data_IF_169761387805
#
_entry.id   IF_169761387805
#
_cell.length_a   1.000
_cell.length_b   1.000
_cell.length_c   1.000
_cell.angle_alpha   90.00
_cell.angle_beta   90.00
_cell.angle_gamma   90.00
#
_symmetry.space_group_name_H-M   'P 1'
#
loop_
_entity.id
_entity.type
_entity.pdbx_description
1 polymer ?
#
# COMPACT_ATOMS: atom_id res chain seq x y z
N UNK A 1 6.08 -27.81 7.38
CA UNK A 1 5.63 -26.43 7.81
C UNK A 1 6.14 -25.96 6.18
N UNK A 2 5.24 -25.18 5.71
CA UNK A 2 5.33 -24.28 3.91
C UNK A 2 6.37 -23.43 4.15
N UNK A 3 7.01 -22.83 3.64
CA UNK A 3 7.49 -21.90 3.79
C UNK A 3 6.81 -20.65 2.74
N UNK A 4 6.73 -19.27 3.57
CA UNK A 4 5.83 -18.27 3.04
C UNK A 4 7.10 -17.57 1.56
N UNK A 5 6.48 -17.71 0.27
CA UNK A 5 6.77 -17.30 -0.83
C UNK A 5 6.76 -15.98 -1.19
N UNK A 6 7.57 -15.06 -1.04
CA UNK A 6 7.39 -13.59 -0.51
C UNK A 6 7.03 -12.86 -1.87
N UNK A 7 7.72 -13.65 -2.70
CA UNK A 7 7.22 -13.15 -4.34
C UNK A 7 6.29 -13.66 -5.18
N UNK A 8 5.30 -14.74 -4.55
CA UNK A 8 3.62 -14.48 -5.19
C UNK A 8 3.04 -15.40 -3.65
N UNK A 9 2.80 -14.21 -2.89
CA UNK A 9 2.28 -14.21 -1.70
C UNK A 9 0.41 -14.36 -2.15
N UNK A 10 -0.24 -15.38 -1.04
CA UNK A 10 -1.31 -15.25 -1.10
C UNK A 10 -2.13 -13.71 -0.62
N UNK A 11 -3.21 -13.68 -1.36
CA UNK A 11 -3.72 -12.92 -0.76
C UNK A 11 -4.35 -12.62 0.83
N UNK A 12 -4.45 -13.47 1.25
CA UNK A 12 -4.95 -13.56 3.16
C UNK A 12 -3.54 -13.30 3.25
N UNK A 13 -2.65 -13.69 3.27
CA UNK A 13 -1.23 -13.29 3.69
C UNK A 13 -1.17 -11.74 3.40
N UNK A 14 -1.38 -11.15 2.34
CA UNK A 14 -1.03 -10.17 2.18
C UNK A 14 -2.39 -8.96 2.85
N UNK A 15 -3.41 -9.39 2.89
CA UNK A 15 -4.27 -8.86 3.90
C UNK A 15 -4.15 -8.84 5.24
N UNK A 16 -3.17 -9.71 5.96
CA UNK A 16 -3.49 -9.48 7.04
C UNK A 16 -2.11 -8.39 7.28
N UNK A 17 -1.04 -7.63 6.58
CA UNK A 17 -0.30 -6.99 6.76
C UNK A 17 -1.06 -5.69 6.89
N UNK A 18 -0.45 -4.97 8.44
CA UNK A 18 -0.96 -3.73 8.69
C UNK A 18 -0.15 -3.08 7.71
N UNK A 19 -0.86 -2.56 6.82
CA UNK A 19 -0.82 -1.49 5.42
C UNK A 19 0.28 -0.38 6.11
N UNK A 20 -0.18 0.35 7.50
CA UNK A 20 0.89 1.49 7.95
C UNK A 20 2.28 1.16 8.15
N UNK A 21 2.50 -0.11 8.18
CA UNK A 21 3.92 -0.69 8.50
C UNK A 21 5.01 -0.84 6.44
N UNK A 22 3.77 -0.41 5.80
CA UNK A 22 4.20 -0.31 4.25
C UNK A 22 4.51 0.84 3.78
N UNK A 23 3.85 1.86 4.47
CA UNK A 23 3.94 3.16 4.02
C UNK A 23 4.20 4.17 5.08
N UNK A 24 5.33 5.19 4.19
CA UNK A 24 5.49 6.42 4.97
C UNK A 24 4.60 7.17 5.36
N UNK A 25 3.69 7.20 4.83
CA UNK A 25 2.55 8.47 5.22
C UNK A 25 1.79 7.73 6.56
N UNK A 26 0.82 8.77 7.47
CA UNK A 26 0.04 8.31 8.51
C UNK A 26 -1.02 9.21 8.08
N UNK A 27 -2.49 8.59 9.39
CA UNK A 27 -3.60 9.11 9.46
C UNK A 27 -3.31 10.49 9.62
N UNK A 28 -4.08 11.43 8.96
CA UNK A 28 -5.14 11.10 8.43
C UNK A 28 -4.83 10.53 6.66
N UNK A 29 -3.76 10.69 6.29
CA UNK A 29 -3.38 10.96 4.72
C UNK A 29 -2.95 9.58 4.21
N UNK A 30 -3.49 8.01 5.21
CA UNK A 30 -3.53 7.09 4.55
C UNK A 30 -4.97 6.38 3.93
N UNK A 31 -4.49 6.32 2.52
CA UNK A 31 -5.76 6.30 1.48
C UNK A 31 -5.84 4.92 1.43
N UNK A 32 -5.07 3.82 1.16
CA UNK A 32 -4.68 2.65 0.83
C UNK A 32 -5.84 1.27 2.17
N UNK A 33 -6.55 0.94 2.08
CA UNK A 33 -7.04 -0.11 3.21
C UNK A 33 -5.78 -1.53 3.53
N UNK A 34 -6.09 -1.60 2.39
CA UNK A 34 -4.81 -2.94 2.27
C UNK A 34 -4.02 -3.65 0.82
N UNK A 35 -3.27 -4.40 1.10
CA UNK A 35 -2.51 -5.28 0.25
C UNK A 35 -2.94 -6.76 -0.08
N UNK A 36 -3.95 -6.39 -1.26
CA UNK A 36 -4.55 -7.47 -1.72
C UNK A 36 -3.95 -8.65 -3.01
N UNK A 37 -3.14 -7.78 -3.81
CA UNK A 37 -2.31 -8.87 -4.13
C UNK A 37 -0.35 -8.03 -5.15
N UNK A 38 0.20 -9.23 -5.22
CA UNK A 38 1.43 -9.00 -5.25
C UNK A 38 2.41 -9.97 -6.20
N UNK A 39 2.99 -9.46 -7.19
CA UNK A 39 3.97 -10.16 -8.17
C UNK A 39 5.61 -9.47 -8.78
N UNK A 40 6.12 -9.89 -9.46
CA UNK A 40 7.41 -9.21 -9.99
C UNK A 40 6.95 -8.00 -10.57
N UNK A 41 5.63 -7.80 -11.01
CA UNK A 41 5.50 -6.82 -11.88
C UNK A 41 4.57 -5.93 -11.38
N UNK A 42 3.14 -6.21 -10.63
CA UNK A 42 2.24 -5.81 -10.13
C UNK A 42 1.89 -5.76 -8.72
N UNK A 43 1.73 -4.72 -8.60
CA UNK A 43 0.71 -4.64 -6.98
C UNK A 43 -0.57 -4.08 -7.26
N UNK A 44 -1.42 -4.87 -5.98
CA UNK A 44 -2.77 -4.37 -6.51
C UNK A 44 -3.25 -3.89 -4.55
N UNK A 45 -3.64 -2.83 -4.64
CA UNK A 45 -4.25 -1.94 -3.30
C UNK A 45 -5.64 -2.10 -3.44
N UNK A 46 -6.40 -2.33 -1.77
CA UNK A 46 -7.80 -1.88 -2.09
C UNK A 46 -8.21 -0.81 -1.21
N UNK A 47 -8.76 0.09 -1.52
CA UNK A 47 -9.26 1.17 -1.02
C UNK A 47 -10.87 1.44 -1.10
N UNK A 48 -11.13 1.41 0.28
CA UNK A 48 -12.72 2.37 0.80
C UNK A 48 -12.84 3.38 0.76
N UNK A 49 -13.35 4.25 -0.44
CA UNK A 49 -13.95 5.47 -0.31
C UNK A 49 -15.15 5.85 0.88
N UNK A 50 -14.14 6.36 1.45
CA UNK A 50 -15.69 6.60 2.62
C UNK A 50 -15.74 8.42 2.66
N UNK A 51 -16.95 9.00 2.86
CA UNK A 51 -17.41 10.49 2.96
C UNK A 51 -16.25 11.57 3.62
N UNK A 52 -15.88 10.93 4.95
CA UNK A 52 -15.30 11.89 5.83
C UNK A 52 -14.05 11.76 5.37
N UNK A 53 -13.37 10.98 4.12
CA UNK A 53 -12.02 10.84 3.59
C UNK A 53 -11.71 12.62 2.73
N UNK A 54 -10.36 12.75 3.37
CA UNK A 54 -10.20 14.21 2.66
C UNK A 54 -9.79 14.93 1.06
N UNK A 55 -9.82 13.39 0.61
CA UNK A 55 -9.73 13.84 -0.51
C UNK A 55 -11.40 13.64 -1.86
N UNK A 56 -12.24 13.39 -0.77
CA UNK A 56 -13.78 12.44 -1.27
C UNK A 56 -14.26 14.39 -1.12
N UNK A 57 -14.71 14.43 -2.75
CA UNK A 57 -15.57 16.22 -2.81
C UNK A 57 -16.50 15.73 -3.42
N UNK A 58 -17.88 16.14 -2.69
CA UNK A 58 -19.18 15.99 -3.10
C UNK A 58 -19.60 14.38 -3.28
N UNK A 59 -19.19 13.56 -2.96
CA UNK A 59 -19.46 11.67 -2.48
C UNK A 59 -18.55 11.25 -3.66
N UNK A 60 -17.51 12.00 -4.51
CA UNK A 60 -16.60 11.56 -5.28
C UNK A 60 -15.16 11.54 -5.13
N UNK A 61 -13.87 10.80 -5.04
CA UNK A 61 -12.74 10.57 -5.18
C UNK A 61 -12.19 11.89 -6.33
N UNK A 62 -11.74 13.03 -5.36
CA UNK A 62 -11.48 14.07 -6.23
C UNK A 62 -9.97 13.24 -7.31
N UNK A 63 -9.69 14.56 -8.19
CA UNK A 63 -8.45 13.92 -8.55
C UNK A 63 -7.11 13.60 -8.10
N UNK A 64 -6.65 14.52 -7.49
CA UNK A 64 -5.43 14.58 -6.23
C UNK A 64 -5.96 13.57 -5.56
N UNK A 65 -6.98 12.86 -4.82
CA UNK A 65 -7.00 12.13 -4.38
C UNK A 65 -6.81 10.48 -5.09
N UNK A 66 -6.79 10.63 -6.43
CA UNK A 66 -6.70 9.17 -7.18
C UNK A 66 -5.03 9.05 -7.21
N UNK A 67 -4.37 10.57 -7.94
CA UNK A 67 -2.90 10.61 -7.99
C UNK A 67 -2.59 9.63 -6.75
N UNK A 68 -2.64 10.51 -5.27
CA UNK A 68 -2.41 10.32 -3.75
C UNK A 68 -2.12 8.50 -3.90
N UNK A 69 -3.67 8.30 -4.12
CA UNK A 69 -3.73 6.38 -4.14
C UNK A 69 -3.09 5.80 -5.05
N UNK A 70 -2.41 5.68 -6.11
CA UNK A 70 -1.49 5.39 -6.76
C UNK A 70 -0.17 5.85 -6.20
N UNK A 71 0.24 6.59 -5.71
CA UNK A 71 1.42 7.16 -5.27
C UNK A 71 1.53 6.12 -3.96
N UNK A 72 0.48 5.85 -3.12
CA UNK A 72 0.71 4.91 -1.77
C UNK A 72 0.98 3.96 -2.58
N UNK A 73 0.26 3.04 -3.33
CA UNK A 73 0.11 1.63 -4.11
C UNK A 73 1.79 1.25 -4.50
N UNK A 74 2.07 2.37 -4.91
CA UNK A 74 4.05 2.46 -4.93
C UNK A 74 4.53 2.07 -4.10
N UNK A 75 4.23 2.87 -3.00
CA UNK A 75 4.64 3.29 -1.71
C UNK A 75 4.76 2.01 -0.95
N UNK A 76 3.61 1.36 -1.37
CA UNK A 76 3.15 0.08 -0.56
C UNK A 76 4.26 -1.03 -1.15
N UNK A 77 3.83 -1.12 -1.98
CA UNK A 77 4.78 -1.95 -3.01
C UNK A 77 6.50 -2.08 -2.67
N UNK A 78 7.05 -1.12 -3.09
CA UNK A 78 8.30 -0.65 -2.48
C UNK A 78 8.87 -1.10 -0.89
N UNK A 79 7.38 -1.00 0.11
CA UNK A 79 7.49 -1.06 1.45
C UNK A 79 7.53 -2.70 1.64
N UNK A 80 6.92 -3.32 0.89
CA UNK A 80 6.55 -4.97 1.16
C UNK A 80 8.09 -5.64 0.85
N UNK A 81 8.55 -4.61 -0.77
CA UNK A 81 9.70 -5.22 -1.20
C UNK A 81 11.04 -5.56 -0.36
N UNK A 82 10.87 -4.42 0.43
CA UNK A 82 12.43 -3.83 1.29
C UNK A 82 12.05 -4.77 2.74
N UNK A 83 10.77 -4.93 3.03
CA UNK A 83 10.16 -5.60 4.30
C UNK A 83 10.36 -7.16 4.62
N UNK A 84 9.69 -7.67 3.16
CA UNK A 84 9.67 -9.29 3.00
C UNK A 84 10.72 -9.63 2.22
N UNK A 85 10.73 -9.07 0.69
CA UNK A 85 11.78 -9.77 -0.03
C UNK A 85 13.21 -9.37 0.13
N UNK A 86 13.65 -8.22 0.66
CA UNK A 86 14.97 -7.82 0.79
C UNK A 86 15.49 -7.70 2.35
N UNK A 87 14.32 -7.73 2.70
CA UNK A 87 14.52 -8.15 4.80
C UNK A 87 15.15 -6.88 5.25
N UNK A 88 15.40 -5.48 4.43
CA UNK A 88 15.77 -4.98 4.70
C UNK A 88 14.31 -3.37 5.48
N UNK A 89 14.67 -2.63 6.75
CA UNK A 89 14.05 -1.91 7.39
C UNK A 89 13.25 -0.92 6.42
N UNK A 90 12.21 -0.45 6.38
CA UNK A 90 11.86 0.48 5.43
C UNK A 90 12.66 1.87 5.40
N UNK A 91 12.69 2.49 4.78
CA UNK A 91 13.50 3.37 4.25
C UNK A 91 12.79 4.73 4.10
N UNK A 92 12.08 5.85 5.06
CA UNK A 92 10.86 6.62 4.93
C UNK A 92 12.20 7.72 4.35
N UNK A 93 11.15 8.53 3.06
CA UNK A 93 11.61 9.46 2.30
C UNK A 93 12.24 9.19 0.93
N UNK A 94 12.37 7.84 0.99
CA UNK A 94 13.34 7.82 -0.78
C UNK A 94 12.38 8.23 -1.64
N UNK A 95 10.98 7.78 -1.78
CA UNK A 95 10.43 8.26 -2.77
C UNK A 95 10.24 9.57 -2.70
N UNK A 96 10.77 10.18 -4.16
CA UNK A 96 10.46 11.67 -4.67
C UNK A 96 11.64 12.10 -4.21
N UNK A 97 13.42 11.02 -4.04
CA UNK A 97 14.56 11.63 -4.11
C UNK A 97 14.97 12.11 -5.28
#
# INVERSE_FOLDING_TARGET
MTEIDYTQPSEAFLRSIDIHELLPQQEPFVMIGSLTGFDRVRTVTQTQVKSDNLFVEQGHFSATGLIENIAQTCAARIGYVNKYILKKGIQIGFIGA
#
